data_IF_630658070236
#
_entry.id   IF_630658070236
#
_cell.length_a   1.000
_cell.length_b   1.000
_cell.length_c   1.000
_cell.angle_alpha   90.00
_cell.angle_beta   90.00
_cell.angle_gamma   90.00
#
_symmetry.space_group_name_H-M   'P 1'
#
loop_
_entity.id
_entity.type
_entity.pdbx_description
1 polymer ?
#
# COMPACT_ATOMS: atom_id res chain seq x y z
N UNK A 1 -4.85 -15.82 10.51
CA UNK A 1 -4.53 -16.32 8.98
C UNK A 1 -5.52 -15.96 8.07
N UNK A 2 -5.58 -15.43 6.86
CA UNK A 2 -6.40 -15.26 5.89
C UNK A 2 -5.78 -15.79 4.57
N UNK A 3 -6.42 -16.54 3.72
CA UNK A 3 -5.93 -16.77 2.18
C UNK A 3 -6.86 -16.71 1.32
N UNK A 4 -6.48 -16.32 0.10
CA UNK A 4 -7.69 -16.38 -0.97
C UNK A 4 -7.14 -16.59 -2.52
N UNK A 5 -7.89 -17.05 -3.43
CA UNK A 5 -7.33 -17.48 -4.40
C UNK A 5 -8.33 -17.35 -5.32
N UNK A 6 -8.31 -16.32 -6.41
CA UNK A 6 -9.49 -16.30 -7.26
C UNK A 6 -8.15 -16.27 -8.76
N UNK A 7 -9.08 -16.65 -9.69
CA UNK A 7 -9.36 -17.16 -11.20
C UNK A 7 -9.70 -17.03 -12.17
N UNK A 8 -9.77 -16.74 -13.16
CA UNK A 8 -10.55 -16.53 -14.31
C UNK A 8 -9.66 -16.99 -15.62
N UNK A 9 -10.05 -17.90 -16.16
CA UNK A 9 -9.80 -17.88 -17.85
C UNK A 9 -10.05 -16.79 -18.99
N UNK A 10 -10.22 -16.64 -19.78
CA UNK A 10 -10.28 -15.75 -21.02
C UNK A 10 -11.83 -15.76 -21.51
N UNK A 11 -12.78 -15.32 -21.13
CA UNK A 11 -13.89 -15.33 -21.82
C UNK A 11 -14.47 -15.32 -23.09
N UNK A 12 -15.62 -15.15 -23.81
CA UNK A 12 -15.77 -15.22 -24.96
C UNK A 12 -16.62 -13.83 -24.87
N UNK A 13 -16.71 -12.89 -25.73
CA UNK A 13 -17.63 -11.91 -26.75
C UNK A 13 -19.26 -12.61 -26.61
N UNK A 14 -20.08 -11.50 -26.69
CA UNK A 14 -21.11 -11.89 -27.67
C UNK A 14 -21.45 -12.39 -28.75
N UNK A 15 -20.34 -12.17 -29.51
CA UNK A 15 -19.89 -12.50 -31.10
C UNK A 15 -19.79 -14.49 -30.62
N UNK A 16 -18.75 -14.73 -29.82
CA UNK A 16 -18.27 -16.13 -29.23
C UNK A 16 -16.93 -16.08 -29.89
N UNK A 17 -15.94 -14.80 -29.98
CA UNK A 17 -14.80 -15.01 -29.86
C UNK A 17 -14.31 -14.58 -28.88
N UNK A 18 -12.88 -15.38 -28.46
CA UNK A 18 -12.35 -15.28 -27.33
C UNK A 18 -11.34 -14.00 -27.06
N UNK A 19 -11.84 -13.16 -26.11
CA UNK A 19 -11.05 -12.40 -25.47
C UNK A 19 -10.33 -12.50 -24.17
N UNK A 20 -8.49 -11.81 -24.45
CA UNK A 20 -7.68 -12.24 -23.44
C UNK A 20 -8.14 -11.34 -22.44
N UNK A 21 -8.44 -11.90 -21.73
CA UNK A 21 -8.30 -11.15 -20.50
C UNK A 21 -8.67 -12.50 -18.69
N UNK A 22 -7.74 -13.31 -19.41
CA UNK A 22 -7.45 -14.34 -18.29
C UNK A 22 -6.60 -13.54 -16.68
N UNK A 23 -6.92 -13.62 -15.53
CA UNK A 23 -6.24 -13.34 -14.84
C UNK A 23 -5.98 -14.16 -13.36
N UNK A 24 -5.09 -14.62 -12.59
CA UNK A 24 -4.94 -14.89 -11.56
C UNK A 24 -4.43 -14.51 -10.11
N UNK A 25 -4.91 -14.25 -8.71
CA UNK A 25 -4.76 -13.61 -7.82
C UNK A 25 -4.45 -14.15 -6.56
N UNK A 26 -3.46 -14.44 -5.72
CA UNK A 26 -3.35 -14.91 -4.49
C UNK A 26 -2.91 -14.15 -3.76
N UNK A 27 -3.80 -14.15 -2.65
CA UNK A 27 -3.32 -13.52 -1.20
C UNK A 27 -3.12 -14.08 -0.30
N UNK A 28 -2.65 -13.70 0.60
CA UNK A 28 -1.69 -14.47 1.79
C UNK A 28 -2.13 -13.37 3.37
N UNK A 29 -2.26 -13.36 3.86
CA UNK A 29 -2.45 -12.84 5.46
C UNK A 29 -1.99 -13.39 6.92
N UNK A 30 -1.09 -12.94 7.54
CA UNK A 30 -0.91 -13.47 8.78
C UNK A 30 -0.57 -12.22 10.01
N UNK A 31 -1.90 -12.32 10.86
CA UNK A 31 -1.84 -11.83 12.09
C UNK A 31 -1.32 -12.51 13.37
N UNK A 32 -0.77 -11.82 14.06
CA UNK A 32 -0.25 -12.21 15.14
C UNK A 32 -0.56 -10.64 16.41
N UNK A 33 -0.89 -11.35 17.51
CA UNK A 33 -1.29 -10.40 18.40
C UNK A 33 -0.80 -10.88 19.94
N UNK A 34 -0.37 -9.84 20.52
CA UNK A 34 0.27 -10.20 22.19
C UNK A 34 -0.28 -9.42 22.90
N UNK A 35 -0.42 -9.90 24.10
CA UNK A 35 -1.34 -8.81 25.30
C UNK A 35 -0.46 -9.17 26.62
N UNK A 36 0.55 -8.39 26.43
CA UNK A 36 1.11 -9.05 27.75
C UNK A 36 0.56 -8.62 29.13
N UNK A 37 -0.05 -7.50 29.07
CA UNK A 37 -1.26 -7.04 29.96
C UNK A 37 -2.53 -6.67 29.54
N UNK A 38 -3.55 -6.41 29.91
CA UNK A 38 -4.71 -6.18 29.91
C UNK A 38 -5.22 -5.04 29.15
N UNK A 39 -3.85 -4.09 29.33
CA UNK A 39 -3.92 -2.65 29.14
C UNK A 39 -2.93 -2.70 27.74
N UNK A 40 -1.68 -3.13 27.70
CA UNK A 40 -1.28 -3.73 26.30
C UNK A 40 -1.30 -4.53 25.19
N UNK A 41 -1.75 -3.91 23.97
CA UNK A 41 -1.58 -4.81 22.54
C UNK A 41 -0.39 -4.71 21.58
N UNK A 42 0.10 -5.79 21.40
CA UNK A 42 1.19 -5.68 20.16
C UNK A 42 0.44 -6.64 18.79
N UNK A 43 0.63 -5.95 17.98
CA UNK A 43 0.10 -6.41 16.90
C UNK A 43 1.29 -7.01 15.96
N UNK A 44 1.15 -7.34 15.48
CA UNK A 44 2.14 -7.91 13.95
C UNK A 44 0.97 -8.59 12.88
N UNK A 45 1.66 -7.63 11.65
CA UNK A 45 0.55 -8.57 10.28
C UNK A 45 1.91 -8.56 9.04
N UNK A 46 1.74 -9.67 8.46
CA UNK A 46 1.93 -9.74 7.23
C UNK A 46 1.42 -10.13 5.89
N UNK A 47 1.00 -9.56 5.19
CA UNK A 47 0.11 -9.54 3.69
C UNK A 47 0.95 -10.09 2.75
N UNK A 48 1.31 -11.01 2.12
CA UNK A 48 1.66 -11.08 0.21
C UNK A 48 0.55 -11.30 -0.29
N UNK A 49 0.41 -10.88 -1.42
CA UNK A 49 0.29 -10.95 -2.76
C UNK A 49 0.61 -11.41 -4.18
N UNK A 50 0.18 -12.09 -4.94
CA UNK A 50 0.66 -12.57 -6.07
C UNK A 50 -0.18 -12.14 -7.09
N UNK A 51 0.17 -11.98 -8.59
CA UNK A 51 -1.32 -11.96 -9.33
C UNK A 51 -0.48 -12.08 -10.96
N UNK A 52 -1.44 -11.88 -12.03
CA UNK A 52 -1.06 -11.77 -13.33
C UNK A 52 -2.39 -11.16 -13.94
N UNK A 53 -2.97 -10.86 -14.84
CA UNK A 53 -3.95 -10.31 -15.43
C UNK A 53 -3.03 -10.08 -17.07
N UNK A 54 -4.51 -10.61 -18.12
CA UNK A 54 -4.18 -9.98 -19.09
C UNK A 54 -5.21 -9.18 -20.00
N UNK A 55 -5.01 -8.70 -20.55
CA UNK A 55 -5.63 -7.42 -21.38
C UNK A 55 -6.18 -7.28 -22.06
N UNK A 56 -7.27 -7.19 -23.12
CA UNK A 56 -7.96 -6.67 -23.99
C UNK A 56 -7.50 -5.75 -24.75
N UNK A 57 -7.82 -4.83 -23.81
CA UNK A 57 -7.74 -3.08 -24.54
C UNK A 57 -6.30 -2.93 -24.35
N UNK A 58 -5.40 -3.41 -24.20
CA UNK A 58 -3.79 -2.59 -23.48
C UNK A 58 -2.79 -2.99 -24.31
N UNK A 59 -1.72 -2.74 -24.95
CA UNK A 59 -0.68 -3.07 -25.69
C UNK A 59 0.15 -4.15 -24.60
N UNK A 60 0.40 -4.24 -23.04
CA UNK A 60 0.83 -5.04 -22.57
C UNK A 60 0.10 -5.59 -21.45
N UNK A 61 0.38 -7.20 -20.87
CA UNK A 61 -0.46 -7.85 -19.53
C UNK A 61 0.82 -7.36 -18.84
N UNK A 62 -0.06 -7.63 -17.92
CA UNK A 62 0.21 -7.40 -16.03
C UNK A 62 0.87 -8.87 -15.72
N UNK A 63 2.24 -9.26 -16.44
CA UNK A 63 2.48 -10.68 -15.95
C UNK A 63 3.28 -10.96 -14.59
N UNK A 64 2.90 -9.56 -14.26
CA UNK A 64 3.70 -9.87 -12.26
C UNK A 64 2.66 -8.52 -11.64
N UNK A 65 2.19 -9.23 -10.40
CA UNK A 65 1.68 -7.91 -9.61
C UNK A 65 2.06 -8.57 -8.35
N UNK A 66 2.91 -8.13 -8.16
CA UNK A 66 3.76 -8.86 -6.24
C UNK A 66 3.13 -7.87 -5.77
N UNK A 67 3.11 -7.88 -4.18
CA UNK A 67 3.12 -7.26 -2.95
C UNK A 67 3.12 -7.74 -1.98
N UNK A 68 4.59 -7.57 -1.07
CA UNK A 68 4.78 -7.95 0.24
C UNK A 68 4.95 -6.73 1.25
N UNK A 69 3.83 -6.45 2.25
CA UNK A 69 3.75 -6.07 3.53
C UNK A 69 3.83 -6.14 4.77
N UNK A 70 4.17 -5.43 5.59
CA UNK A 70 4.04 -5.80 7.06
C UNK A 70 3.87 -4.73 7.62
N UNK A 71 3.13 -4.36 8.68
CA UNK A 71 3.04 -3.75 9.76
C UNK A 71 3.04 -3.90 11.43
N UNK A 72 3.17 -3.47 12.01
CA UNK A 72 2.99 -3.44 13.70
C UNK A 72 2.40 -2.56 14.38
N UNK A 73 1.92 -2.54 15.31
CA UNK A 73 0.62 -1.58 16.25
C UNK A 73 1.08 -2.06 17.34
N UNK A 74 1.58 -1.12 18.09
CA UNK A 74 1.62 -1.21 19.76
C UNK A 74 0.08 -0.36 20.49
N UNK A 75 -0.61 -0.72 21.56
CA UNK A 75 -1.37 0.34 22.02
C UNK A 75 -0.77 0.07 23.26
N UNK A 76 -0.78 1.12 23.95
CA UNK A 76 -0.84 0.87 25.66
C UNK A 76 -2.40 1.79 26.41
N UNK A 77 -3.13 1.63 26.55
CA UNK A 77 -4.06 1.94 27.42
C UNK A 77 -3.93 2.18 28.77
N UNK A 78 -4.80 3.13 29.44
CA UNK A 78 -4.88 3.27 31.18
C UNK A 78 -3.59 3.60 31.81
N UNK A 79 -2.71 5.10 30.80
CA UNK A 79 -1.58 5.29 31.26
C UNK A 79 -1.34 5.47 32.65
N UNK A 80 -1.85 7.21 32.64
CA UNK A 80 -2.73 7.55 33.82
C UNK A 80 -4.15 7.76 33.85
N UNK A 81 -4.76 8.40 34.58
CA UNK A 81 -6.37 8.75 34.41
C UNK A 81 -6.85 9.33 33.60
N UNK A 82 -6.07 10.82 33.00
CA UNK A 82 -6.12 11.53 32.22
C UNK A 82 -5.09 11.42 30.72
N UNK A 83 -4.23 10.26 30.78
CA UNK A 83 -3.97 9.61 29.84
C UNK A 83 -4.47 8.34 29.20
N UNK A 84 -5.21 8.11 28.50
CA UNK A 84 -6.11 7.05 28.19
C UNK A 84 -5.33 6.27 27.37
N UNK A 85 -4.37 6.76 26.39
CA UNK A 85 -4.02 5.61 24.66
C UNK A 85 -2.93 6.48 24.62
N UNK A 86 -2.30 5.25 24.39
CA UNK A 86 -1.13 5.90 23.05
C UNK A 86 -0.77 4.35 22.54
N UNK A 87 -1.02 4.77 20.89
CA UNK A 87 -0.64 4.04 19.86
C UNK A 87 0.55 4.36 18.98
N UNK A 88 1.16 3.67 18.92
CA UNK A 88 2.47 3.47 18.06
C UNK A 88 2.05 2.34 16.72
N UNK A 89 2.14 2.84 16.08
CA UNK A 89 1.90 2.04 14.14
C UNK A 89 3.35 2.57 13.35
N UNK A 90 4.05 1.00 12.94
CA UNK A 90 4.91 1.43 11.72
C UNK A 90 5.03 0.19 10.68
N UNK A 91 4.87 0.70 9.42
CA UNK A 91 4.89 -0.40 8.28
C UNK A 91 5.36 -0.19 7.24
N UNK A 92 5.81 -1.10 6.36
CA UNK A 92 6.11 -1.50 4.95
C UNK A 92 5.62 -1.62 3.94
N UNK A 93 5.57 -1.28 3.30
CA UNK A 93 5.06 -2.06 1.84
C UNK A 93 5.89 -2.17 0.20
N UNK A 94 6.21 -3.01 -0.10
CA UNK A 94 6.58 -3.48 -1.35
C UNK A 94 5.92 -3.58 -2.30
N UNK A 95 6.08 -3.19 -3.49
CA UNK A 95 4.93 -3.11 -4.55
C UNK A 95 6.41 -3.71 -5.62
N UNK A 96 6.16 -5.13 -6.60
CA UNK A 96 6.95 -5.31 -7.83
C UNK A 96 5.95 -5.37 -8.90
N UNK A 97 5.86 -4.80 -9.82
CA UNK A 97 5.20 -4.78 -10.92
C UNK A 97 5.33 -4.83 -12.24
N UNK A 98 5.17 -5.97 -12.85
CA UNK A 98 5.86 -6.04 -14.19
C UNK A 98 4.63 -6.02 -15.72
N UNK A 99 5.10 -5.12 -16.59
CA UNK A 99 4.01 -5.17 -17.63
C UNK A 99 4.93 -5.77 -18.80
N UNK A 100 4.31 -6.73 -19.80
CA UNK A 100 4.81 -7.17 -20.80
C UNK A 100 4.09 -7.24 -22.36
N UNK A 101 5.19 -7.53 -23.18
CA UNK A 101 4.44 -7.97 -24.37
C UNK A 101 4.21 -9.17 -25.08
N UNK A 102 4.89 -9.96 -23.77
CA UNK A 102 5.24 -11.28 -24.09
C UNK A 102 4.90 -12.85 -23.42
N UNK A 103 4.80 -12.40 -22.44
CA UNK A 103 4.68 -13.15 -21.09
C UNK A 103 3.61 -14.13 -21.14
N UNK A 104 2.59 -13.22 -21.40
CA UNK A 104 0.97 -13.53 -21.42
C UNK A 104 0.85 -13.98 -23.41
N UNK A 105 0.70 -13.67 -23.93
CA UNK A 105 0.79 -12.89 -25.17
C UNK A 105 1.41 -13.78 -26.10
N UNK A 106 0.67 -14.17 -27.68
CA UNK A 106 1.71 -14.86 -28.40
C UNK A 106 2.33 -13.52 -29.35
N UNK A 107 3.69 -13.61 -29.54
CA UNK A 107 3.54 -12.05 -29.85
C UNK A 107 3.67 -12.14 -31.85
N UNK A 108 2.98 -13.45 -32.72
CA UNK A 108 2.31 -13.41 -33.90
C UNK A 108 0.87 -12.96 -33.80
N UNK A 109 0.53 -12.47 -32.39
CA UNK A 109 -0.82 -11.96 -32.85
C UNK A 109 -0.66 -10.48 -32.79
N UNK A 110 0.71 -9.79 -32.24
CA UNK A 110 0.86 -8.66 -32.25
C UNK A 110 1.57 -8.05 -33.41
N UNK A 111 1.89 -8.73 -34.81
CA UNK A 111 2.92 -8.78 -35.50
C UNK A 111 4.10 -8.42 -35.31
N UNK A 112 5.26 -7.82 -36.14
CA UNK A 112 6.55 -7.96 -35.91
C UNK A 112 7.12 -6.84 -34.83
N UNK A 113 6.17 -7.13 -33.79
CA UNK A 113 6.77 -6.55 -32.56
C UNK A 113 7.78 -6.99 -31.43
N UNK A 114 8.61 -5.66 -31.35
CA UNK A 114 9.91 -6.27 -30.77
C UNK A 114 9.39 -6.46 -28.98
N UNK A 115 9.85 -7.75 -28.68
CA UNK A 115 9.54 -7.50 -26.98
C UNK A 115 10.00 -6.26 -26.17
N UNK A 116 8.99 -5.78 -25.61
CA UNK A 116 9.13 -4.73 -24.54
C UNK A 116 8.54 -5.14 -22.75
N UNK A 117 9.16 -4.71 -21.97
CA UNK A 117 9.03 -4.66 -20.77
C UNK A 117 9.06 -3.59 -19.74
N UNK A 118 7.96 -2.76 -18.85
CA UNK A 118 8.58 -2.14 -17.99
C UNK A 118 8.22 -2.51 -16.28
N UNK A 119 8.86 -2.25 -15.49
CA UNK A 119 8.63 -2.75 -14.11
C UNK A 119 9.37 -1.89 -13.62
N UNK A 120 8.14 -1.01 -12.79
CA UNK A 120 7.78 -0.11 -11.95
C UNK A 120 8.33 -0.93 -10.36
N UNK A 121 8.92 -0.53 -9.64
CA UNK A 121 8.49 -0.68 -8.51
C UNK A 121 8.38 0.59 -7.30
N UNK A 122 7.73 0.14 -6.18
CA UNK A 122 7.89 1.27 -5.05
C UNK A 122 7.81 0.03 -3.61
N UNK A 123 8.54 1.11 -3.02
CA UNK A 123 8.53 0.89 -1.48
C UNK A 123 7.84 2.25 -0.90
N UNK A 124 7.01 1.63 0.40
CA UNK A 124 6.43 2.74 1.10
C UNK A 124 6.52 1.99 2.47
N UNK A 125 7.01 3.07 3.33
CA UNK A 125 7.41 3.28 5.16
C UNK A 125 6.14 4.13 5.27
N UNK A 126 5.51 3.76 6.26
CA UNK A 126 4.41 4.50 7.36
C UNK A 126 4.91 4.44 8.60
N UNK A 127 4.54 5.64 9.38
CA UNK A 127 4.31 6.15 10.72
C UNK A 127 3.66 6.85 11.36
N UNK A 128 3.26 6.43 12.38
CA UNK A 128 1.75 6.92 12.75
C UNK A 128 2.30 6.80 14.82
N UNK A 129 1.65 7.85 15.18
CA UNK A 129 1.83 8.16 16.86
C UNK A 129 0.33 9.04 17.20
N UNK A 130 0.06 8.36 17.63
CA UNK A 130 -1.67 8.81 18.32
C UNK A 130 -1.46 8.92 20.11
N UNK A 131 -2.06 9.92 20.60
CA UNK A 131 -1.89 9.74 22.11
C UNK A 131 -3.30 10.56 22.41
N UNK A 132 -4.13 9.70 22.88
CA UNK A 132 -5.87 10.38 23.38
C UNK A 132 -5.63 10.55 24.82
N UNK A 133 -6.42 11.77 25.40
CA UNK A 133 -6.47 12.54 26.92
C UNK A 133 -7.77 12.46 26.97
N UNK A 134 -8.32 12.04 28.00
CA UNK A 134 -9.81 12.15 29.25
C UNK A 134 -9.88 12.58 30.02
N UNK A 135 -10.52 14.13 29.99
CA UNK A 135 -10.64 14.57 31.18
C UNK A 135 -12.38 14.32 31.37
N UNK A 136 -13.70 14.50 32.40
CA UNK A 136 -14.51 14.44 32.34
C UNK A 136 -15.43 15.40 31.46
N UNK A 137 -15.18 16.50 30.73
CA UNK A 137 -15.69 16.76 29.64
C UNK A 137 -14.94 16.71 28.51
N UNK A 138 -13.68 16.85 28.42
CA UNK A 138 -12.81 16.94 27.15
C UNK A 138 -12.10 15.73 27.17
N UNK A 139 -12.54 15.15 25.97
CA UNK A 139 -11.19 14.08 25.01
C UNK A 139 -10.59 15.09 24.19
N UNK A 140 -9.36 14.50 24.25
CA UNK A 140 -8.06 15.30 23.18
C UNK A 140 -7.21 14.21 22.33
N UNK A 141 -7.82 14.11 21.34
CA UNK A 141 -6.53 13.63 20.62
C UNK A 141 -5.45 14.15 19.72
N UNK A 142 -4.43 13.51 20.13
CA UNK A 142 -3.29 14.63 18.85
C UNK A 142 -2.10 12.91 18.07
N UNK A 143 -1.77 13.27 17.10
CA UNK A 143 -0.89 12.76 16.66
C UNK A 143 -0.02 12.71 15.89
N UNK A 144 1.22 12.02 15.16
CA UNK A 144 2.08 12.75 13.98
C UNK A 144 1.91 11.19 12.84
N UNK A 145 1.60 11.60 11.54
CA UNK A 145 1.90 10.44 10.88
C UNK A 145 3.28 10.96 9.97
N UNK A 146 3.69 10.04 9.31
CA UNK A 146 5.00 9.73 8.60
C UNK A 146 4.74 8.61 7.21
N UNK A 147 4.99 9.41 6.11
CA UNK A 147 5.05 8.63 4.98
C UNK A 147 6.25 8.70 4.38
N UNK A 148 7.02 7.62 3.73
CA UNK A 148 8.10 8.16 2.55
C UNK A 148 7.86 7.10 1.58
N UNK A 149 7.65 7.38 0.50
CA UNK A 149 7.01 6.86 -1.13
C UNK A 149 8.56 6.99 -1.76
N UNK A 150 9.23 5.60 -2.11
CA UNK A 150 9.98 5.83 -3.59
C UNK A 150 9.58 4.58 -4.60
N UNK A 151 9.62 5.61 -5.55
CA UNK A 151 9.34 4.89 -6.87
C UNK A 151 10.80 4.68 -7.64
N UNK A 152 10.61 3.31 -8.35
CA UNK A 152 11.84 3.11 -8.98
C UNK A 152 11.49 2.27 -10.42
N UNK A 153 11.94 2.83 -11.32
CA UNK A 153 11.65 2.05 -12.72
C UNK A 153 12.93 1.24 -13.66
N UNK A 154 12.45 0.20 -14.28
CA UNK A 154 13.68 -0.29 -15.42
C UNK A 154 12.82 -0.80 -16.58
N UNK A 155 13.32 -0.75 -17.28
CA UNK A 155 12.34 -0.95 -18.87
C UNK A 155 13.39 -1.83 -19.62
N UNK A 156 12.80 -2.48 -20.66
CA UNK A 156 13.28 -3.38 -21.73
C UNK A 156 12.68 -2.75 -23.24
N UNK A 157 13.52 -2.09 -23.68
CA UNK A 157 12.49 -1.62 -24.89
C UNK A 157 13.24 -2.51 -26.63
N UNK A 158 14.17 -3.31 -26.54
CA UNK A 158 14.92 -4.33 -27.85
C UNK A 158 14.56 -5.87 -27.65
N UNK A 159 13.95 -6.02 -26.51
CA UNK A 159 14.10 -7.70 -26.10
C UNK A 159 15.33 -8.33 -25.56
N UNK A 160 15.88 -7.04 -24.52
CA UNK A 160 17.48 -7.74 -24.22
C UNK A 160 17.17 -7.91 -22.85
N UNK A 161 15.67 -7.86 -22.15
CA UNK A 161 15.82 -8.50 -20.62
C UNK A 161 15.81 -7.34 -19.78
N UNK A 162 14.67 -7.09 -19.18
CA UNK A 162 14.56 -5.98 -18.32
C UNK A 162 15.11 -6.33 -17.00
N UNK A 163 15.25 -7.41 -16.58
CA UNK A 163 15.91 -8.28 -15.47
C UNK A 163 17.33 -7.99 -15.41
N UNK A 164 17.95 -7.21 -16.14
CA UNK A 164 19.62 -7.41 -16.38
C UNK A 164 19.61 -5.47 -16.46
N UNK A 165 18.75 -4.94 -16.33
CA UNK A 165 18.95 -3.85 -16.35
C UNK A 165 18.82 -3.11 -15.43
N UNK A 166 19.79 -2.25 -14.48
CA UNK A 166 19.23 -1.73 -13.24
C UNK A 166 18.12 -0.91 -12.81
N UNK A 167 17.75 -0.82 -11.79
CA UNK A 167 16.47 -0.25 -11.90
C UNK A 167 16.72 1.54 -11.59
N UNK A 168 15.65 2.55 -11.95
CA UNK A 168 16.49 3.67 -11.78
C UNK A 168 15.16 4.47 -11.34
N UNK A 169 15.77 5.30 -10.39
CA UNK A 169 15.34 6.24 -9.32
C UNK A 169 14.07 6.88 -9.97
N UNK A 170 12.74 7.18 -10.05
CA UNK A 170 11.67 8.05 -10.95
C UNK A 170 11.29 9.12 -9.67
N UNK A 171 11.04 9.14 -8.38
CA UNK A 171 10.07 10.13 -7.25
C UNK A 171 10.41 9.46 -6.25
N UNK A 172 10.85 10.63 -5.14
CA UNK A 172 10.21 10.32 -4.03
C UNK A 172 9.58 11.46 -3.61
N UNK A 173 8.49 10.82 -2.52
CA UNK A 173 7.73 11.39 -1.58
C UNK A 173 8.24 11.28 -0.37
N UNK A 174 8.12 12.42 0.57
CA UNK A 174 8.24 12.29 2.14
C UNK A 174 6.81 13.31 2.66
N UNK A 175 5.82 12.48 3.54
CA UNK A 175 4.87 13.70 4.22
C UNK A 175 5.14 13.17 5.92
N UNK A 176 5.08 14.13 5.79
CA UNK A 176 4.83 14.06 7.74
C UNK A 176 3.88 15.13 7.82
N UNK A 177 2.76 14.91 9.13
CA UNK A 177 1.46 15.28 8.90
C UNK A 177 1.15 15.37 10.52
N UNK A 178 0.59 16.38 11.30
CA UNK A 178 0.36 16.56 13.00
C UNK A 178 -1.16 16.86 12.52
N UNK A 179 -1.66 16.51 13.58
CA UNK A 179 -2.95 16.71 14.02
C UNK A 179 -3.25 17.27 15.76
N UNK A 180 -4.71 18.04 15.85
CA UNK A 180 -5.09 17.93 17.18
C UNK A 180 -6.88 18.04 16.72
N UNK A 181 -7.29 17.05 17.49
CA UNK A 181 -9.05 17.16 17.68
C UNK A 181 -9.14 16.87 19.29
N UNK A 182 -10.17 17.99 19.21
CA UNK A 182 -10.57 18.02 20.99
C UNK A 182 -12.15 18.15 20.87
N UNK A 183 -12.44 17.19 21.66
CA UNK A 183 -14.34 17.65 21.83
C UNK A 183 -14.38 17.72 23.23
N UNK A 184 -15.17 18.41 23.44
CA UNK A 184 -15.90 19.30 24.65
C UNK A 184 -17.34 19.32 25.08
N UNK A 185 -17.86 18.56 26.00
CA UNK A 185 -19.24 18.18 26.18
C UNK A 185 -19.28 19.19 27.13
N UNK A 186 -20.21 20.54 26.59
CA UNK A 186 -20.64 21.41 27.61
C UNK A 186 -21.73 21.13 28.53
N UNK A 187 -22.26 19.95 28.11
CA UNK A 187 -23.66 19.64 28.77
C UNK A 187 -24.21 18.27 28.43
N UNK A 188 -25.36 17.82 29.21
CA UNK A 188 -25.65 16.86 28.75
C UNK A 188 -26.41 16.85 27.52
N UNK A 189 -27.00 17.55 26.29
CA UNK A 189 -26.97 17.77 25.42
C UNK A 189 -26.31 18.68 24.16
N UNK A 190 -24.88 18.98 25.12
CA UNK A 190 -24.55 19.83 23.91
C UNK A 190 -22.82 19.32 23.67
N UNK A 191 -22.96 18.71 22.54
CA UNK A 191 -21.19 18.58 22.91
C UNK A 191 -20.19 19.04 21.43
N UNK A 192 -19.49 19.83 21.92
CA UNK A 192 -18.36 20.42 20.23
C UNK A 192 -17.11 19.81 20.15
N UNK A 193 -17.55 19.50 18.97
CA UNK A 193 -16.27 18.74 18.25
C UNK A 193 -15.19 20.03 17.16
N UNK A 194 -13.51 20.02 17.78
CA UNK A 194 -12.74 20.75 16.64
C UNK A 194 -11.96 20.06 16.65
N UNK A 195 -11.69 20.50 15.19
CA UNK A 195 -9.69 19.76 14.85
C UNK A 195 -8.65 20.56 14.21
N UNK A 196 -8.20 20.40 13.78
CA UNK A 196 -6.86 21.20 13.34
C UNK A 196 -5.97 19.98 12.36
N UNK A 197 -5.28 20.01 11.27
CA UNK A 197 -4.90 19.14 10.71
C UNK A 197 -3.68 20.07 10.29
N UNK A 198 -2.29 19.70 9.73
CA UNK A 198 -1.22 20.07 8.82
C UNK A 198 -0.63 19.25 8.53
N UNK A 199 -0.28 19.15 6.95
CA UNK A 199 0.52 18.29 6.54
C UNK A 199 1.47 18.74 5.47
N UNK A 200 2.96 18.17 5.33
CA UNK A 200 3.96 19.21 4.55
C UNK A 200 3.80 17.59 3.72
N UNK A 201 4.23 17.83 2.30
CA UNK A 201 5.00 16.97 1.52
C UNK A 201 5.45 17.44 0.24
N UNK A 202 6.77 16.97 0.43
CA UNK A 202 7.76 16.86 -0.29
C UNK A 202 8.11 15.95 -1.20
N UNK A 203 8.05 16.42 -2.67
CA UNK A 203 8.52 15.17 -3.84
C UNK A 203 9.68 15.79 -4.40
N UNK A 204 10.65 14.78 -4.42
CA UNK A 204 12.00 14.83 -4.88
C UNK A 204 12.38 14.01 -6.48
N UNK A 205 12.74 14.36 -7.27
CA UNK A 205 12.56 13.82 -8.85
C UNK A 205 14.21 14.06 -8.86
N UNK A 206 14.36 12.35 -8.88
CA UNK A 206 16.34 11.91 -9.11
C UNK A 206 16.20 12.40 -10.71
N UNK A 207 16.43 13.58 -10.99
CA UNK A 207 17.28 13.54 -12.18
C UNK A 207 18.72 13.20 -12.15
N UNK A 208 18.53 12.26 -13.45
CA UNK A 208 19.91 11.65 -14.10
C UNK A 208 20.85 12.65 -14.70
N UNK A 209 21.74 12.79 -13.78
CA UNK A 209 22.30 13.84 -14.31
C UNK A 209 23.33 13.02 -15.06
#
# INVERSE_FOLDING_TARGET
TSMSHNEAGNYKDGDGNRVHSSFERRNQMLQLGFTPTENTLLTGTYERSRGEAAYADRMMDGSKFDRDAWNVRFVQRNITPWFTELELRYGQSKIDHVMDTYSMRYLSMMGNQVKKAMNPKRETNTGHLKATFDWPDINLQTGIDYMRDKHLSRMEMNGEGYRHKPYQPQQNFTQWGGFVEGAWTASDSRKFISGYRYDEVKAEYDTLI
#
